data_IF_075462481815
#
_entry.id   IF_075462481815
#
_cell.length_a   1.000
_cell.length_b   1.000
_cell.length_c   1.000
_cell.angle_alpha   90.00
_cell.angle_beta   90.00
_cell.angle_gamma   90.00
#
_symmetry.space_group_name_H-M   'P 1'
#
loop_
_entity.id
_entity.type
_entity.pdbx_description
1 polymer ?
#
# COMPACT_ATOMS: atom_id res chain seq x y z
N UNK A 1 -13.76 -10.96 -17.97
CA UNK A 1 -14.47 -10.42 -16.73
C UNK A 1 -13.31 -9.65 -16.49
N UNK A 2 -13.63 -7.93 -16.77
CA UNK A 2 -12.67 -7.09 -16.22
C UNK A 2 -12.15 -7.29 -15.03
N UNK A 3 -10.94 -7.32 -14.45
CA UNK A 3 -10.80 -7.41 -13.19
C UNK A 3 -10.42 -5.88 -12.35
N UNK A 4 -10.75 -6.06 -11.57
CA UNK A 4 -10.71 -3.97 -10.83
C UNK A 4 -9.11 -4.00 -10.37
N UNK A 5 -9.03 -2.29 -10.77
CA UNK A 5 -7.43 -1.96 -10.99
C UNK A 5 -6.98 -2.62 -9.34
N UNK A 6 -7.60 -2.58 -8.52
CA UNK A 6 -7.08 -2.66 -6.97
C UNK A 6 -6.65 -4.30 -6.72
N UNK A 7 -7.42 -5.02 -7.75
CA UNK A 7 -6.68 -6.68 -7.42
C UNK A 7 -5.91 -7.31 -8.72
N UNK A 8 -5.60 -6.23 -9.85
CA UNK A 8 -5.14 -6.94 -11.03
C UNK A 8 -3.88 -7.81 -10.77
N UNK A 9 -2.75 -7.87 -9.61
CA UNK A 9 -1.80 -8.50 -9.08
C UNK A 9 -2.88 -9.46 -7.77
N UNK A 10 -3.73 -9.54 -7.56
CA UNK A 10 -3.67 -10.70 -6.24
C UNK A 10 -3.64 -11.46 -6.43
N UNK A 11 -2.94 -12.60 -5.50
CA UNK A 11 -2.51 -14.10 -5.54
C UNK A 11 -1.20 -13.99 -6.49
N UNK A 12 -0.68 -12.97 -7.00
CA UNK A 12 0.57 -13.38 -7.68
C UNK A 12 1.94 -13.34 -6.80
N UNK A 13 3.02 -13.95 -7.30
CA UNK A 13 4.31 -13.50 -6.42
C UNK A 13 4.95 -12.22 -6.65
N UNK A 14 5.14 -11.60 -5.37
CA UNK A 14 5.45 -10.80 -4.95
C UNK A 14 6.92 -10.55 -6.05
N UNK A 15 7.42 -9.15 -6.47
CA UNK A 15 8.56 -8.41 -7.09
C UNK A 15 9.16 -7.69 -5.81
N UNK A 16 10.48 -7.93 -5.96
CA UNK A 16 11.07 -7.03 -5.53
C UNK A 16 11.23 -5.49 -5.56
N UNK A 17 10.23 -5.08 -6.99
CA UNK A 17 10.49 -3.74 -7.26
C UNK A 17 9.02 -3.62 -6.91
N UNK A 18 7.73 -3.90 -6.63
CA UNK A 18 6.59 -4.08 -5.68
C UNK A 18 7.31 -3.72 -4.16
N UNK A 19 7.87 -4.31 -3.73
CA UNK A 19 8.81 -4.62 -2.40
C UNK A 19 9.26 -2.93 -1.78
N UNK A 20 9.85 -3.00 -2.63
CA UNK A 20 10.75 -1.55 -2.86
C UNK A 20 9.75 -0.02 -2.80
N UNK A 21 8.93 -0.33 -4.02
CA UNK A 21 7.61 0.70 -4.40
C UNK A 21 6.99 0.47 -3.02
N UNK A 22 6.62 -0.60 -1.80
CA UNK A 22 5.91 -0.49 -0.67
C UNK A 22 6.15 0.63 0.44
N UNK A 23 8.19 -0.07 0.45
CA UNK A 23 8.66 0.28 1.27
C UNK A 23 9.04 2.43 0.78
N UNK A 24 8.61 2.39 -0.27
CA UNK A 24 9.05 4.20 -0.73
C UNK A 24 7.63 4.62 -0.14
N UNK A 25 6.40 4.20 -0.81
CA UNK A 25 4.98 4.69 -0.35
C UNK A 25 4.44 4.81 1.09
N UNK A 26 5.25 3.87 2.06
CA UNK A 26 5.14 4.00 3.43
C UNK A 26 5.87 5.09 3.87
N UNK A 27 7.13 4.73 3.80
CA UNK A 27 8.04 6.06 4.24
C UNK A 27 7.69 7.73 3.84
N UNK A 28 6.63 7.92 2.81
CA UNK A 28 5.94 8.97 2.53
C UNK A 28 4.38 9.44 3.64
N UNK A 29 4.19 8.40 4.30
CA UNK A 29 2.96 7.94 4.64
C UNK A 29 1.62 7.82 3.49
N UNK A 30 1.75 7.31 2.92
CA UNK A 30 0.90 6.90 1.99
C UNK A 30 -0.21 6.04 2.43
N UNK A 31 -1.50 5.99 2.34
CA UNK A 31 -2.65 5.44 2.94
C UNK A 31 -2.33 4.00 2.27
N UNK A 32 -2.54 2.64 3.08
CA UNK A 32 -2.37 1.45 2.95
C UNK A 32 -3.64 1.38 1.74
N UNK A 33 -4.82 1.94 1.98
CA UNK A 33 -5.57 1.70 0.68
C UNK A 33 -4.99 2.59 -1.00
N UNK A 34 -4.42 3.81 -0.87
CA UNK A 34 -3.65 4.23 -2.04
C UNK A 34 -2.30 3.15 -2.25
N UNK A 35 -1.51 2.82 -1.27
CA UNK A 35 -0.63 1.79 -1.75
C UNK A 35 -1.24 0.41 -2.15
N UNK A 36 -2.44 -0.15 -1.81
CA UNK A 36 -2.93 -1.06 -2.58
C UNK A 36 -3.29 -0.76 -4.35
N UNK A 37 -3.75 0.27 -4.32
CA UNK A 37 -4.10 0.86 -5.83
C UNK A 37 -3.38 0.69 -6.52
N UNK A 38 -1.96 1.51 -6.27
CA UNK A 38 -0.98 2.01 -7.21
C UNK A 38 -0.34 0.51 -7.21
N UNK A 39 0.18 -0.40 -6.65
CA UNK A 39 0.54 -2.10 -6.35
C UNK A 39 -0.55 -2.75 -7.40
N UNK A 40 -1.96 -2.38 -7.18
CA UNK A 40 -2.26 -3.49 -7.72
C UNK A 40 -2.67 -4.50 -6.60
N UNK A 41 -2.66 -4.32 -5.57
CA UNK A 41 -2.63 -5.70 -4.74
C UNK A 41 -3.77 -5.16 -3.29
N UNK A 42 -4.47 -6.36 -2.75
CA UNK A 42 -5.05 -5.87 -2.45
C UNK A 42 -5.07 -5.08 -0.71
N UNK A 43 -5.73 -4.69 0.10
CA UNK A 43 -5.51 -4.10 1.19
C UNK A 43 -4.61 -5.04 2.24
N UNK A 44 -5.82 -6.30 2.21
CA UNK A 44 -4.59 -7.64 2.91
C UNK A 44 -3.35 -7.83 2.91
N UNK A 45 -3.64 -8.57 1.40
CA UNK A 45 -1.92 -8.16 0.64
C UNK A 45 -0.99 -7.21 1.27
N UNK A 46 -1.17 -6.23 0.97
CA UNK A 46 -0.33 -5.18 1.35
C UNK A 46 -0.09 -5.36 2.90
N UNK A 47 -0.91 -5.23 3.76
CA UNK A 47 -0.55 -5.75 5.43
C UNK A 47 0.17 -6.87 5.90
N UNK A 48 0.36 -7.95 4.84
CA UNK A 48 0.91 -9.23 5.36
C UNK A 48 2.42 -8.93 4.66
N UNK A 49 2.45 -8.53 3.51
CA UNK A 49 3.79 -8.14 2.80
C UNK A 49 4.58 -7.49 3.89
N UNK A 50 3.74 -5.91 4.36
CA UNK A 50 4.62 -5.00 4.89
C UNK A 50 4.93 -5.67 6.09
N UNK A 51 4.46 -6.86 7.08
CA UNK A 51 4.82 -7.09 8.06
C UNK A 51 5.58 -8.55 7.77
N UNK A 52 5.79 -8.78 6.69
CA UNK A 52 6.98 -9.95 6.47
C UNK A 52 8.21 -8.83 6.34
N UNK A 53 8.43 -7.91 5.73
CA UNK A 53 9.28 -7.11 5.34
C UNK A 53 9.57 -6.19 6.62
N UNK A 54 8.83 -6.19 7.54
CA UNK A 54 9.16 -5.28 9.09
C UNK A 54 8.49 -4.18 8.65
N UNK A 55 7.96 -2.94 7.57
CA UNK A 55 7.75 -1.98 7.14
C UNK A 55 6.19 -1.51 8.54
N UNK A 56 6.20 -0.57 8.70
CA UNK A 56 5.07 -0.01 9.35
C UNK A 56 4.59 0.92 8.31
N UNK A 57 3.25 0.83 8.10
CA UNK A 57 2.00 1.55 7.58
C UNK A 57 0.81 2.15 7.78
N UNK A 58 1.77 2.76 9.57
CA UNK A 58 1.89 4.09 10.12
C UNK A 58 1.35 5.41 9.71
N UNK A 59 0.80 6.73 9.82
CA UNK A 59 0.68 6.76 11.14
C UNK A 59 -0.26 6.67 11.95
N UNK A 60 -0.36 6.00 13.56
CA UNK A 60 -1.47 5.70 14.18
C UNK A 60 -2.27 6.72 13.79
N UNK A 61 -1.64 7.83 13.99
CA UNK A 61 -2.31 9.13 14.53
C UNK A 61 -2.37 10.50 13.49
N UNK A 62 -2.11 10.38 12.45
CA UNK A 62 -1.87 11.63 11.41
C UNK A 62 -2.64 11.01 9.97
N UNK A 63 -3.44 12.16 9.42
CA UNK A 63 -4.27 12.04 8.55
C UNK A 63 -3.13 12.43 7.42
N UNK A 64 -3.42 11.84 6.36
CA UNK A 64 -2.25 11.49 5.27
C UNK A 64 -1.84 12.74 4.35
N UNK A 65 -3.15 13.97 4.61
CA UNK A 65 -2.73 14.82 4.21
C UNK A 65 -3.07 15.80 5.07
N UNK A 66 -2.63 17.33 5.48
CA UNK A 66 -2.60 18.08 5.77
C UNK A 66 -3.93 19.31 5.46
N UNK A 67 -5.56 18.39 5.39
CA UNK A 67 -6.52 19.21 4.76
C UNK A 67 -6.89 20.32 5.57
N UNK A 68 -5.91 20.99 4.87
CA UNK A 68 -6.17 23.02 5.69
C UNK A 68 -7.62 23.12 5.82
N UNK A 69 -8.14 23.44 7.31
CA UNK A 69 -10.01 24.09 6.90
C UNK A 69 -9.93 24.93 6.87
N UNK A 70 -11.08 24.80 5.99
CA UNK A 70 -11.67 26.61 5.18
C UNK A 70 -11.67 27.44 6.14
#
# INVERSE_FOLDING_TARGET
MNTPKYIRNAGKQWTPQEEKKLATLAKKNTPTRVIGLELGRPVGGVYNKASQLGIGLHPTNQSPYNRRKK
#
